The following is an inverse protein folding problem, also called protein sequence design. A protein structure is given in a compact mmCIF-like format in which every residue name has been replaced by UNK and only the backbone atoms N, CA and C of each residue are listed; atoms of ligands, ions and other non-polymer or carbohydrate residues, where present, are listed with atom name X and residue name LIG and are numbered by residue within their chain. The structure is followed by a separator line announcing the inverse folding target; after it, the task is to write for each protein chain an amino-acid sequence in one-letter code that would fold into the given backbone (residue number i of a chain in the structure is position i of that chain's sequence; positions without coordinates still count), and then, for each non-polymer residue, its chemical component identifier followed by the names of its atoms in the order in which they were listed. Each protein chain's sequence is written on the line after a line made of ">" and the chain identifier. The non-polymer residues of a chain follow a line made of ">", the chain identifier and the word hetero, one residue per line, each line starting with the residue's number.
data_IF_067276565143
#
_entry.id   IF_067276565143
#
_cell.length_a   1.000
_cell.length_b   1.000
_cell.length_c   1.000
_cell.angle_alpha   90.00
_cell.angle_beta   90.00
_cell.angle_gamma   90.00
#
_symmetry.space_group_name_H-M   'P 1'
#
loop_
_entity.id
_entity.type
_entity.pdbx_description
1 polymer ?
#
# COMPACT_ATOMS: atom_id res chain seq x y z
N UNK A 1 -10.96 37.01 -7.20
CA UNK A 1 -10.02 36.37 -6.15
C UNK A 1 -8.72 35.77 -6.81
N UNK A 2 -7.84 36.15 -6.08
CA UNK A 2 -6.50 35.49 -6.85
C UNK A 2 -6.07 34.42 -6.40
N UNK A 3 -5.95 33.49 -7.75
CA UNK A 3 -6.27 31.93 -7.56
C UNK A 3 -4.45 31.77 -6.98
N UNK A 4 -5.20 31.22 -6.19
CA UNK A 4 -3.63 30.47 -5.23
C UNK A 4 -3.33 29.24 -6.07
N UNK A 5 -1.74 29.24 -6.55
CA UNK A 5 -1.12 27.63 -7.40
C UNK A 5 -1.35 27.00 -5.81
N UNK A 6 -2.05 25.60 -6.48
CA UNK A 6 -1.97 24.44 -6.10
C UNK A 6 -0.57 23.59 -6.24
N UNK A 7 0.15 23.87 -5.10
CA UNK A 7 1.31 23.23 -5.44
C UNK A 7 2.21 22.28 -4.06
N UNK A 8 2.67 21.18 -4.25
CA UNK A 8 2.80 20.27 -3.74
C UNK A 8 3.82 19.22 -4.02
N UNK A 9 4.53 18.60 -2.76
CA UNK A 9 6.22 17.66 -2.36
C UNK A 9 5.36 16.11 -3.10
N UNK A 10 5.89 15.33 -3.96
CA UNK A 10 6.01 13.76 -3.85
C UNK A 10 7.08 13.44 -3.59
N UNK A 11 7.43 13.27 -2.78
CA UNK A 11 8.17 12.18 -2.04
C UNK A 11 8.56 10.62 -2.46
N UNK A 12 9.54 9.97 -3.13
CA UNK A 12 9.60 8.64 -3.38
C UNK A 12 11.19 8.41 -3.33
N UNK A 13 11.13 6.73 -3.09
CA UNK A 13 12.36 6.13 -2.82
C UNK A 13 12.93 6.58 -4.23
N UNK A 14 14.48 7.53 -3.74
CA UNK A 14 15.38 7.56 -4.79
C UNK A 14 16.22 6.64 -6.22
N UNK A 15 15.89 5.51 -5.18
CA UNK A 15 17.01 4.04 -5.55
C UNK A 15 15.51 3.41 -6.64
N UNK A 16 14.66 3.72 -6.55
CA UNK A 16 13.39 3.44 -7.42
C UNK A 16 12.92 3.51 -8.86
N UNK A 17 13.39 3.15 -9.88
CA UNK A 17 13.34 4.16 -11.09
C UNK A 17 11.42 4.33 -11.26
N UNK A 18 11.38 3.18 -11.03
CA UNK A 18 9.60 2.79 -11.13
C UNK A 18 8.74 4.18 -10.71
N UNK A 19 8.98 4.27 -9.30
CA UNK A 19 8.60 5.14 -8.58
C UNK A 19 9.12 6.56 -8.79
N UNK A 20 10.01 6.77 -9.32
CA UNK A 20 10.41 8.11 -10.28
C UNK A 20 9.47 8.12 -11.13
N UNK A 21 9.39 7.43 -12.23
CA UNK A 21 8.89 6.93 -13.16
C UNK A 21 7.24 7.27 -13.02
N UNK A 22 6.71 6.91 -12.77
CA UNK A 22 5.02 6.66 -11.88
C UNK A 22 5.06 8.45 -11.98
N UNK A 23 6.02 8.82 -10.85
CA UNK A 23 5.85 10.08 -9.49
C UNK A 23 5.92 11.26 -11.18
N UNK A 24 6.90 11.10 -12.47
CA UNK A 24 7.39 12.34 -13.29
C UNK A 24 5.38 12.14 -14.67
N UNK A 25 5.42 11.04 -14.59
CA UNK A 25 3.45 10.56 -15.35
C UNK A 25 2.62 11.66 -14.46
N UNK A 26 2.18 11.44 -13.27
CA UNK A 26 2.26 12.31 -12.57
C UNK A 26 1.87 13.75 -12.20
N UNK A 27 3.19 14.36 -12.23
CA UNK A 27 3.19 15.72 -12.31
C UNK A 27 3.28 15.94 -13.83
N UNK A 28 3.49 15.46 -14.54
CA UNK A 28 2.90 16.25 -15.98
C UNK A 28 1.40 15.99 -16.47
N UNK A 29 0.66 15.35 -16.19
CA UNK A 29 -0.77 15.16 -15.94
C UNK A 29 -1.35 16.16 -15.13
N UNK A 30 -0.86 16.46 -13.70
CA UNK A 30 -1.43 17.40 -12.92
C UNK A 30 -1.23 18.60 -13.02
N UNK A 31 -0.16 18.92 -14.32
CA UNK A 31 0.63 20.24 -15.17
C UNK A 31 -0.54 21.09 -16.01
N UNK A 32 -0.88 19.78 -16.65
CA UNK A 32 -2.08 19.87 -17.58
C UNK A 32 -3.55 20.66 -17.11
N UNK A 33 -3.96 20.75 -16.20
CA UNK A 33 -4.66 21.08 -15.11
C UNK A 33 -3.95 22.38 -14.03
N UNK A 34 -3.63 22.64 -14.12
CA UNK A 34 -2.27 23.63 -13.55
C UNK A 34 -2.11 23.33 -12.24
N UNK A 35 -1.62 22.10 -11.75
CA UNK A 35 -1.64 22.00 -10.86
C UNK A 35 0.14 21.37 -11.05
N UNK A 36 0.98 22.15 -9.69
CA UNK A 36 2.38 22.09 -9.88
C UNK A 36 2.78 20.54 -8.54
N UNK A 37 3.46 19.68 -9.02
CA UNK A 37 4.03 18.06 -8.10
C UNK A 37 5.55 18.64 -8.03
N UNK A 38 5.70 18.62 -7.41
CA UNK A 38 7.36 18.49 -7.52
C UNK A 38 8.33 16.55 -6.56
N UNK A 39 8.70 16.04 -7.84
CA UNK A 39 8.97 15.08 -7.54
C UNK A 39 10.45 15.06 -6.99
N UNK A 40 10.36 14.66 -5.40
CA UNK A 40 11.45 14.73 -4.95
C UNK A 40 12.28 13.18 -3.81
N UNK A 41 12.86 13.00 -4.62
CA UNK A 41 14.16 11.44 -4.55
C UNK A 41 14.35 11.48 -3.74
N UNK A 42 14.68 10.32 -2.16
CA UNK A 42 14.88 11.05 -0.80
C UNK A 42 15.62 9.60 -0.78
N UNK A 43 16.50 9.10 0.11
CA UNK A 43 17.14 7.60 0.51
C UNK A 43 16.28 7.48 1.91
N UNK A 44 16.51 6.31 1.66
CA UNK A 44 15.26 5.26 2.31
C UNK A 44 15.24 5.82 3.65
N UNK A 45 16.16 5.54 4.69
CA UNK A 45 16.25 6.36 6.15
C UNK A 45 15.94 7.49 5.96
N UNK A 46 16.37 8.38 5.09
CA UNK A 46 15.58 9.95 5.49
C UNK A 46 13.99 9.74 4.83
N UNK A 47 13.62 9.13 4.16
CA UNK A 47 12.00 8.65 3.45
C UNK A 47 11.43 8.17 5.01
N UNK A 48 11.75 7.80 5.36
CA UNK A 48 11.38 6.51 7.12
C UNK A 48 11.02 7.91 8.29
N UNK A 49 11.76 8.59 8.18
CA UNK A 49 12.42 9.84 9.23
C UNK A 49 10.87 10.40 9.02
N UNK A 50 10.83 10.95 7.52
CA UNK A 50 9.94 11.92 7.02
C UNK A 50 8.02 11.29 7.20
N UNK A 51 8.28 9.94 6.99
CA UNK A 51 7.15 9.36 7.21
C UNK A 51 6.78 9.24 8.55
N UNK A 52 7.33 8.44 9.67
CA UNK A 52 7.61 8.67 10.73
C UNK A 52 6.93 9.96 11.88
N UNK A 53 7.28 11.26 11.35
CA UNK A 53 7.10 12.15 11.77
C UNK A 53 5.67 12.95 10.87
N UNK A 54 5.41 12.13 9.82
CA UNK A 54 4.22 12.66 9.23
C UNK A 54 4.67 14.15 8.18
N UNK A 55 5.70 14.23 7.71
CA UNK A 55 6.59 15.71 7.11
C UNK A 55 6.22 15.66 5.51
N UNK A 56 5.51 14.98 4.75
CA UNK A 56 5.07 15.39 3.71
C UNK A 56 3.32 15.59 3.25
N UNK A 57 3.59 16.02 1.95
CA UNK A 57 2.57 16.07 1.78
C UNK A 57 1.86 14.96 0.77
N UNK A 58 2.61 14.85 0.04
CA UNK A 58 2.29 13.18 -0.44
C UNK A 58 3.85 12.51 -0.86
N UNK A 59 3.23 10.89 -0.52
CA UNK A 59 4.43 9.78 -0.57
C UNK A 59 4.20 8.67 -1.18
N UNK A 60 5.24 8.12 -1.99
CA UNK A 60 4.61 6.47 -2.48
C UNK A 60 5.65 5.51 -1.55
N UNK A 61 4.69 4.76 -0.86
CA UNK A 61 4.61 3.11 -0.35
C UNK A 61 4.28 2.10 -0.72
N UNK A 62 4.36 0.83 -0.39
CA UNK A 62 4.04 -0.28 -0.61
C UNK A 62 3.70 -1.08 0.54
N UNK A 63 2.62 -1.66 0.82
CA UNK A 63 2.07 -2.61 1.82
C UNK A 63 2.53 -3.96 1.13
N UNK A 64 2.79 -4.85 2.47
CA UNK A 64 2.80 -6.13 1.84
C UNK A 64 2.34 -6.82 3.15
N UNK A 65 1.58 -7.52 2.71
CA UNK A 65 0.24 -8.37 4.20
C UNK A 65 0.27 -9.47 3.76
N UNK A 66 -0.23 -10.51 4.25
CA UNK A 66 -0.54 -12.09 3.89
C UNK A 66 -1.93 -12.42 4.73
N UNK A 67 -2.51 -13.49 4.60
CA UNK A 67 -3.25 -14.15 5.67
C UNK A 67 -3.23 -14.12 6.74
N UNK A 68 -3.80 -13.83 7.83
CA UNK A 68 -4.79 -12.91 7.91
C UNK A 68 -4.53 -11.44 7.66
N UNK A 69 -5.27 -10.44 6.63
CA UNK A 69 -5.20 -9.68 6.28
C UNK A 69 -5.90 -8.41 7.88
N UNK A 70 -4.84 -7.85 8.67
CA UNK A 70 -5.34 -7.19 9.33
C UNK A 70 -5.82 -5.67 9.20
N UNK A 71 -7.14 -5.48 8.94
CA UNK A 71 -7.31 -4.07 8.13
C UNK A 71 -7.35 -2.73 9.55
N UNK A 72 -7.18 -3.23 10.62
CA UNK A 72 -7.29 -2.17 11.82
C UNK A 72 -6.05 -1.13 11.82
N UNK A 73 -4.89 -1.93 11.82
CA UNK A 73 -3.52 -1.67 11.65
C UNK A 73 -3.41 -0.23 10.84
N UNK A 74 -3.70 -0.83 9.58
CA UNK A 74 -3.51 0.85 8.61
C UNK A 74 -4.58 1.40 8.33
N UNK A 75 -6.20 1.15 8.88
CA UNK A 75 -7.15 1.84 8.53
C UNK A 75 -8.20 2.58 9.71
N UNK A 76 -7.90 2.08 10.95
CA UNK A 76 -8.96 1.53 12.22
C UNK A 76 -8.89 3.30 12.70
N UNK A 77 -9.53 4.04 13.07
CA UNK A 77 -9.55 5.48 13.56
C UNK A 77 -8.65 5.64 14.25
N UNK A 78 -8.45 4.12 15.34
CA UNK A 78 -7.77 4.50 16.80
C UNK A 78 -6.11 3.86 16.40
N UNK A 79 -5.75 4.21 15.06
CA UNK A 79 -4.47 4.15 14.99
C UNK A 79 -3.91 5.12 14.13
N UNK A 80 -4.61 6.64 13.57
CA UNK A 80 -4.79 7.50 13.49
C UNK A 80 -3.09 8.71 14.06
N UNK A 81 -3.48 8.43 15.48
CA UNK A 81 -2.60 9.49 16.05
C UNK A 81 -1.25 8.19 16.57
N UNK A 82 -1.41 7.44 16.75
CA UNK A 82 -0.01 6.34 17.03
C UNK A 82 0.96 6.85 16.19
N UNK A 83 2.05 7.63 17.37
CA UNK A 83 3.42 7.52 16.71
C UNK A 83 4.06 6.21 15.85
N UNK A 84 4.72 6.77 15.13
CA UNK A 84 5.30 5.51 13.60
C UNK A 84 4.34 4.13 13.46
N UNK A 85 3.31 4.73 13.45
CA UNK A 85 1.93 3.94 13.29
C UNK A 85 1.77 3.50 12.22
N UNK A 86 0.94 2.76 11.51
CA UNK A 86 0.67 2.21 10.29
C UNK A 86 -0.29 3.01 9.29
N UNK A 87 -0.93 3.86 10.45
CA UNK A 87 -2.06 4.91 9.53
C UNK A 87 -1.46 6.21 9.27
N UNK A 88 -0.76 6.22 8.35
CA UNK A 88 0.28 7.44 8.17
C UNK A 88 -0.54 8.41 7.42
N UNK A 89 -1.64 8.25 7.03
CA UNK A 89 -2.62 9.68 6.32
C UNK A 89 -3.30 9.83 7.54
N UNK A 90 -3.37 9.31 8.59
CA UNK A 90 -3.93 9.80 9.61
C UNK A 90 -6.23 9.16 9.36
N UNK A 91 -6.52 8.28 8.47
CA UNK A 91 -7.62 8.09 7.90
C UNK A 91 -8.31 7.70 9.18
N UNK A 92 -9.40 8.47 9.50
CA UNK A 92 -10.29 8.20 10.35
C UNK A 92 -11.94 7.83 9.54
N UNK A 93 -12.65 6.89 9.59
CA UNK A 93 -13.95 6.67 9.28
C UNK A 93 -14.88 5.86 10.00
N UNK A 94 -15.88 6.20 10.89
CA UNK A 94 -16.55 5.44 11.91
C UNK A 94 -17.50 4.74 11.36
N UNK A 95 -17.79 4.08 9.78
CA UNK A 95 -18.26 3.25 9.20
C UNK A 95 -17.08 2.03 9.07
N UNK A 96 -16.01 2.78 8.34
CA UNK A 96 -14.67 1.88 8.14
C UNK A 96 -14.15 1.09 9.47
N UNK A 97 -14.43 1.65 10.79
CA UNK A 97 -14.32 1.08 12.09
C UNK A 97 -14.96 0.25 12.49
N UNK A 98 -16.46 0.32 12.44
CA UNK A 98 -17.17 -0.84 12.49
C UNK A 98 -17.37 -2.00 11.43
N UNK A 99 -16.96 -1.56 10.08
CA UNK A 99 -16.86 -2.77 9.26
C UNK A 99 -15.57 -3.67 9.78
N UNK A 100 -14.55 -3.00 10.35
CA UNK A 100 -13.19 -3.87 10.63
C UNK A 100 -13.35 -4.21 12.19
N UNK A 101 -14.06 -3.88 13.01
CA UNK A 101 -14.77 -4.75 13.95
C UNK A 101 -15.45 -5.54 13.77
N UNK A 102 -16.04 -5.48 12.69
CA UNK A 102 -17.15 -6.97 12.29
C UNK A 102 -16.51 -7.97 11.74
N UNK A 103 -15.10 -7.50 10.84
CA UNK A 103 -14.39 -8.29 10.53
C UNK A 103 -13.50 -9.35 11.06
N UNK A 104 -13.55 -8.37 12.62
CA UNK A 104 -12.22 -9.00 13.87
C UNK A 104 -13.38 -10.20 14.40
N UNK A 105 -14.48 -9.92 14.46
CA UNK A 105 -15.61 -11.43 14.86
C UNK A 105 -16.21 -12.01 13.98
N UNK A 106 -15.87 -12.18 12.76
CA UNK A 106 -16.52 -12.86 11.63
C UNK A 106 -15.91 -13.86 11.74
N UNK A 107 -15.81 -15.26 11.76
CA UNK A 107 -15.50 -16.47 11.33
C UNK A 107 -16.40 -17.20 10.02
N UNK A 108 -17.20 -16.99 9.90
CA UNK A 108 -18.35 -17.23 8.13
C UNK A 108 -17.06 -16.74 7.05
N UNK A 109 -16.89 -17.08 6.23
CA UNK A 109 -16.24 -16.58 5.27
C UNK A 109 -16.94 -16.16 3.73
N UNK A 110 -18.44 -16.60 3.98
CA UNK A 110 -19.02 -15.95 2.98
C UNK A 110 -19.67 -14.49 3.50
N UNK A 111 -19.91 -14.05 5.24
CA UNK A 111 -19.91 -12.67 5.44
C UNK A 111 -18.77 -11.89 5.70
N UNK A 112 -17.42 -13.03 5.92
CA UNK A 112 -16.12 -12.32 6.14
C UNK A 112 -16.17 -11.32 4.61
N UNK A 113 -16.29 -12.02 3.38
CA UNK A 113 -16.22 -11.83 1.80
C UNK A 113 -16.93 -10.40 2.03
N UNK A 114 -18.39 -10.18 2.26
CA UNK A 114 -18.96 -9.31 2.34
C UNK A 114 -19.03 -7.88 2.57
N UNK A 115 -18.23 -8.56 4.15
CA UNK A 115 -17.71 -7.11 5.08
C UNK A 115 -16.12 -6.88 4.21
N UNK A 116 -15.72 -7.58 3.91
CA UNK A 116 -14.34 -6.98 3.29
C UNK A 116 -14.82 -6.52 1.52
N UNK A 117 -15.62 -6.50 1.19
CA UNK A 117 -16.42 -5.96 0.25
C UNK A 117 -16.72 -4.89 0.22
N UNK A 118 -17.23 -4.64 1.30
CA UNK A 118 -18.17 -3.30 2.07
C UNK A 118 -16.93 -2.34 2.43
N UNK A 119 -16.11 -3.09 2.80
CA UNK A 119 -14.69 -2.04 3.21
C UNK A 119 -14.04 -1.30 2.12
N UNK A 120 -13.92 -2.47 0.92
CA UNK A 120 -13.56 -2.10 -0.15
C UNK A 120 -13.77 -0.97 -1.07
N UNK A 121 -15.17 -1.16 -0.90
CA UNK A 121 -16.23 -0.31 -1.68
C UNK A 121 -15.97 1.68 -0.87
N UNK A 122 -16.32 1.50 0.22
CA UNK A 122 -15.80 2.59 1.45
C UNK A 122 -14.28 3.09 0.86
N UNK A 123 -13.55 2.59 1.12
CA UNK A 123 -11.94 3.11 0.82
C UNK A 123 -11.74 3.51 -0.84
N UNK A 124 -12.49 3.00 -1.60
CA UNK A 124 -12.78 3.23 -3.00
C UNK A 124 -13.66 4.53 -3.18
N UNK A 125 -14.05 5.29 -2.34
CA UNK A 125 -15.03 6.24 -2.30
C UNK A 125 -14.55 7.24 -1.61
N UNK A 126 -13.89 7.11 -0.50
CA UNK A 126 -12.86 8.01 0.67
C UNK A 126 -11.58 8.25 0.25
N UNK A 127 -11.27 7.74 -1.24
CA UNK A 127 -9.91 7.59 -1.98
C UNK A 127 -8.57 7.86 -0.54
N UNK A 128 -8.61 7.58 0.39
CA UNK A 128 -7.54 7.88 1.58
C UNK A 128 -6.25 7.66 1.29
N UNK A 129 -6.16 7.04 -0.08
CA UNK A 129 -4.66 6.47 -1.13
C UNK A 129 -4.94 6.55 -2.58
N UNK A 130 -3.95 7.09 -3.20
CA UNK A 130 -4.12 6.61 -4.76
C UNK A 130 -3.50 5.11 -4.87
N UNK A 131 -4.45 4.33 -5.09
CA UNK A 131 -4.08 3.16 -5.51
C UNK A 131 -3.73 2.54 -6.86
N UNK A 132 -2.39 2.25 -6.93
CA UNK A 132 -1.80 2.33 -8.22
C UNK A 132 -2.11 0.93 -8.94
N UNK A 133 -0.86 -0.39 -8.29
CA UNK A 133 -1.52 -1.36 -8.61
C UNK A 133 -0.49 -2.52 -8.04
N UNK A 134 -1.23 -3.60 -8.00
CA UNK A 134 -0.22 -4.95 -7.59
C UNK A 134 0.95 -5.47 -7.86
N UNK A 135 2.11 -5.97 -7.60
CA UNK A 135 2.98 -6.50 -8.55
C UNK A 135 2.26 -7.82 -8.88
N UNK A 136 2.74 -8.72 -9.56
CA UNK A 136 2.61 -10.07 -9.87
C UNK A 136 4.40 -10.50 -10.86
N UNK A 137 4.63 -11.44 -9.35
CA UNK A 137 6.31 -12.03 -9.77
C UNK A 137 6.15 -13.35 -10.39
N UNK A 138 7.28 -12.98 -11.10
CA UNK A 138 6.98 -14.41 -12.01
C UNK A 138 8.75 -14.97 -11.48
N UNK A 139 8.03 -16.40 -11.05
CA UNK A 139 9.56 -17.36 -10.61
C UNK A 139 9.87 -18.37 -11.71
N UNK A 140 11.01 -18.52 -12.30
CA UNK A 140 11.45 -19.50 -13.12
C UNK A 140 12.12 -20.79 -12.50
N UNK A 141 12.38 -21.80 -12.55
CA UNK A 141 12.90 -22.86 -12.04
C UNK A 141 13.56 -23.57 -13.48
N UNK A 142 14.19 -24.16 -13.39
CA UNK A 142 15.23 -25.73 -13.72
C UNK A 142 13.86 -26.72 -14.16
N UNK A 143 13.99 -27.02 -14.96
CA UNK A 143 12.64 -28.89 -14.97
C UNK A 143 13.15 -30.16 -14.40
N UNK A 144 14.44 -29.95 -14.32
CA UNK A 144 15.00 -31.30 -13.09
C UNK A 144 14.47 -30.64 -11.66
N UNK A 145 14.13 -29.66 -11.15
CA UNK A 145 13.94 -29.23 -10.30
C UNK A 145 12.55 -29.41 -9.92
N UNK A 146 12.07 -30.60 -8.95
CA UNK A 146 10.60 -31.33 -8.75
C UNK A 146 10.49 -30.54 -7.54
N UNK A 147 9.05 -30.78 -7.12
CA UNK A 147 8.27 -30.24 -6.36
C UNK A 147 8.54 -29.13 -5.94
N UNK A 148 7.98 -28.61 -6.66
CA UNK A 148 8.29 -26.90 -6.84
C UNK A 148 6.79 -26.74 -6.18
N UNK A 149 6.45 -25.53 -5.78
CA UNK A 149 5.63 -25.14 -5.02
C UNK A 149 5.47 -23.93 -4.60
N UNK A 150 4.15 -22.67 -4.51
CA UNK A 150 4.09 -21.64 -3.79
C UNK A 150 3.19 -21.35 -2.73
N UNK A 151 3.33 -20.93 -1.96
CA UNK A 151 2.21 -20.39 -0.70
C UNK A 151 1.94 -18.95 -1.02
N UNK A 152 1.07 -18.71 -0.41
CA UNK A 152 1.31 -17.10 -0.50
C UNK A 152 1.29 -16.69 0.45
N UNK A 153 1.35 -16.70 1.66
CA UNK A 153 2.49 -16.48 2.83
C UNK A 153 3.92 -16.16 2.82
N UNK A 154 4.83 -15.41 3.72
CA UNK A 154 5.83 -15.64 3.36
C UNK A 154 6.84 -16.39 4.01
N UNK A 155 7.58 -17.27 3.94
CA UNK A 155 8.58 -17.05 2.80
C UNK A 155 7.37 -17.98 1.49
N UNK A 156 7.40 -16.87 0.54
CA UNK A 156 6.70 -17.32 -0.69
C UNK A 156 6.87 -18.78 -1.06
N UNK A 157 8.22 -19.13 -0.88
CA UNK A 157 9.13 -20.39 -1.51
C UNK A 157 9.18 -20.95 -0.01
N UNK A 158 9.23 -22.52 -0.01
CA UNK A 158 9.90 -23.55 0.91
C UNK A 158 10.44 -24.26 0.22
N UNK A 159 11.66 -23.91 0.29
CA UNK A 159 13.05 -25.37 -0.60
C UNK A 159 13.22 -26.45 0.25
N UNK A 160 13.01 -26.72 1.42
CA UNK A 160 12.71 -27.94 1.73
C UNK A 160 12.22 -29.21 1.41
N UNK A 161 11.27 -29.33 0.44
CA UNK A 161 10.74 -30.48 -0.47
C UNK A 161 11.26 -30.35 -1.92
N UNK A 162 11.83 -29.68 -2.16
CA UNK A 162 12.50 -29.37 -3.47
C UNK A 162 13.97 -30.97 -3.67
N UNK A 163 13.96 -31.47 -4.76
CA UNK A 163 14.74 -32.35 -5.00
C UNK A 163 14.88 -32.19 -6.79
N UNK A 164 16.25 -32.70 -6.73
CA UNK A 164 16.62 -32.87 -8.70
C UNK A 164 16.13 -34.34 -9.22
N UNK A 165 15.14 -34.35 -10.01
CA UNK A 165 14.61 -35.28 -10.97
C UNK A 165 15.59 -35.72 -11.96
N UNK A 166 16.12 -36.57 -12.33
CA UNK A 166 16.81 -37.20 -13.32
C UNK A 166 15.64 -37.71 -14.33
#
# INVERSE_FOLDING_TARGET
>A
GERIPFEFQLIVYGSSNEYKTVGNIFKEDLAKIGVKMVVSPMEWANLLKKVDAREFDAITLAWVSGPPVDFRQIWHSSQADLPKGSNRVGFRNAEADKIIEALELEFDDGKRKKLAQQFHQLLYEEQPYTFFYTRKTKVFWQPELKNVWFQLVRPHINPRPFYLGG
#
